data_IF_857985317767
#
_entry.id   IF_857985317767
#
_cell.length_a   1.000
_cell.length_b   1.000
_cell.length_c   1.000
_cell.angle_alpha   90.00
_cell.angle_beta   90.00
_cell.angle_gamma   90.00
#
_symmetry.space_group_name_H-M   'P 1'
#
loop_
_entity.id
_entity.type
_entity.pdbx_description
1 polymer ?
#
# COMPACT_ATOMS: atom_id res chain seq x y z
N UNK A 1 -14.37 22.10 67.74
CA UNK A 1 -14.60 23.82 67.34
C UNK A 1 -14.68 23.94 66.35
N UNK A 2 -16.39 24.69 66.48
CA UNK A 2 -16.41 25.81 65.17
C UNK A 2 -16.25 25.59 63.67
N UNK A 3 -17.29 24.89 63.15
CA UNK A 3 -18.37 25.62 62.22
C UNK A 3 -18.06 26.99 61.07
N UNK A 4 -17.99 26.83 59.96
CA UNK A 4 -18.70 27.83 59.57
C UNK A 4 -18.73 27.65 58.01
N UNK A 5 -19.71 27.54 56.78
CA UNK A 5 -20.19 27.78 55.35
C UNK A 5 -19.72 29.11 55.23
N UNK A 6 -19.23 29.31 53.95
CA UNK A 6 -19.65 30.62 53.23
C UNK A 6 -19.11 30.08 51.61
N UNK A 7 -20.22 30.03 50.31
CA UNK A 7 -20.46 30.07 48.90
C UNK A 7 -21.02 31.78 48.82
N UNK A 8 -20.80 32.53 47.65
CA UNK A 8 -20.84 32.01 46.49
C UNK A 8 -19.41 33.57 45.93
N UNK A 9 -19.57 33.83 44.90
CA UNK A 9 -19.91 35.00 44.25
C UNK A 9 -18.89 34.65 42.56
N UNK A 10 -19.54 34.86 41.24
CA UNK A 10 -18.97 35.39 39.86
C UNK A 10 -18.43 36.67 40.12
N UNK A 11 -17.57 36.98 38.82
CA UNK A 11 -17.22 38.35 38.21
C UNK A 11 -16.13 38.18 37.34
N UNK A 12 -16.24 38.35 36.17
CA UNK A 12 -15.71 38.95 34.60
C UNK A 12 -14.55 40.16 34.19
N UNK A 13 -14.13 39.56 33.74
CA UNK A 13 -13.40 40.61 33.00
C UNK A 13 -11.92 41.36 32.83
N UNK A 14 -11.38 41.11 31.70
CA UNK A 14 -9.87 42.17 31.16
C UNK A 14 -8.69 42.68 31.67
N UNK A 15 -7.84 42.03 30.88
CA UNK A 15 -6.61 42.97 30.35
C UNK A 15 -6.57 44.25 30.87
N UNK A 16 -5.12 44.42 31.26
CA UNK A 16 -4.51 45.57 30.91
C UNK A 16 -2.79 45.82 31.40
N UNK A 17 -1.70 45.73 30.85
CA UNK A 17 -0.52 45.61 31.02
C UNK A 17 0.30 46.65 31.80
N UNK A 18 1.47 46.12 32.33
CA UNK A 18 2.86 46.88 32.29
C UNK A 18 4.08 46.11 32.42
N UNK A 19 4.52 46.14 31.50
CA UNK A 19 5.83 47.36 31.06
C UNK A 19 6.86 47.14 31.88
N UNK A 20 8.11 46.20 30.90
CA UNK A 20 9.44 46.50 31.16
C UNK A 20 10.02 46.96 29.90
N UNK A 21 11.27 48.05 30.32
CA UNK A 21 11.71 48.95 28.74
C UNK A 21 13.45 48.03 29.03
N UNK A 22 13.84 48.56 28.05
CA UNK A 22 15.24 47.21 27.92
C UNK A 22 16.67 47.30 28.15
N UNK A 23 17.48 46.51 28.22
CA UNK A 23 18.63 46.67 28.09
C UNK A 23 19.31 46.73 27.00
N UNK A 24 20.36 47.55 26.72
CA UNK A 24 20.80 47.84 25.43
C UNK A 24 22.04 46.63 25.61
N UNK A 25 22.34 46.14 24.15
CA UNK A 25 23.82 45.16 23.70
C UNK A 25 23.85 43.84 23.02
N UNK A 26 23.37 43.19 22.20
CA UNK A 26 24.27 42.77 21.36
C UNK A 26 23.68 42.70 19.98
N UNK A 27 24.11 43.35 19.27
CA UNK A 27 23.03 43.45 17.62
C UNK A 27 22.54 42.45 17.09
N UNK A 28 21.89 41.28 17.46
CA UNK A 28 21.30 40.31 16.18
C UNK A 28 21.18 40.53 14.60
N UNK A 29 22.16 39.81 14.25
CA UNK A 29 21.82 39.81 12.59
C UNK A 29 20.77 39.73 12.19
N UNK A 30 20.51 40.24 11.53
CA UNK A 30 18.80 39.86 10.70
C UNK A 30 18.91 39.22 9.50
N UNK A 31 18.54 38.12 9.54
CA UNK A 31 19.01 37.30 8.43
C UNK A 31 17.89 37.98 6.87
N UNK A 32 18.96 38.34 6.35
CA UNK A 32 18.52 39.04 5.08
C UNK A 32 17.27 38.01 4.49
N UNK A 33 16.33 39.52 3.68
CA UNK A 33 15.10 38.82 3.08
C UNK A 33 15.46 38.25 1.84
N UNK A 34 14.70 37.17 1.84
CA UNK A 34 14.63 36.36 0.79
C UNK A 34 14.09 36.62 -0.27
N UNK A 35 14.57 37.81 -1.06
CA UNK A 35 13.67 37.73 -2.27
C UNK A 35 13.43 36.78 -3.17
N UNK A 36 12.13 37.34 -3.40
CA UNK A 36 10.61 36.48 -3.84
C UNK A 36 11.33 36.19 -5.13
N UNK A 37 11.38 35.16 -5.52
CA UNK A 37 12.08 34.40 -6.79
C UNK A 37 11.39 34.90 -7.88
N UNK A 38 11.04 35.63 -9.05
CA UNK A 38 10.19 35.72 -10.19
C UNK A 38 9.92 34.68 -10.67
N UNK A 39 8.49 34.24 -10.61
CA UNK A 39 8.03 32.92 -11.54
C UNK A 39 8.20 33.13 -12.66
N UNK A 40 9.29 32.37 -13.08
CA UNK A 40 9.73 32.17 -14.19
C UNK A 40 8.18 32.07 -15.18
N UNK A 41 7.76 32.73 -16.10
CA UNK A 41 6.90 32.29 -17.16
C UNK A 41 7.24 31.57 -18.16
N UNK A 42 6.51 30.09 -17.64
CA UNK A 42 7.04 29.01 -19.00
C UNK A 42 6.61 29.69 -20.20
N UNK A 43 7.26 30.17 -21.05
CA UNK A 43 6.55 29.91 -22.48
C UNK A 43 5.73 28.75 -22.77
N UNK A 44 4.71 29.36 -23.15
CA UNK A 44 3.89 28.27 -23.43
C UNK A 44 3.53 27.67 -24.51
N UNK A 45 4.88 28.20 -25.55
CA UNK A 45 5.21 27.86 -27.14
C UNK A 45 6.54 26.60 -26.97
N UNK A 46 6.91 27.21 -25.72
CA UNK A 46 8.32 25.99 -25.77
C UNK A 46 8.09 24.56 -24.92
N UNK A 47 6.43 24.39 -25.45
CA UNK A 47 6.06 22.64 -24.65
C UNK A 47 6.13 21.95 -26.29
N UNK A 48 7.61 21.41 -26.31
CA UNK A 48 8.30 20.29 -27.28
C UNK A 48 7.08 19.61 -27.53
N UNK A 49 6.71 18.60 -28.49
CA UNK A 49 5.36 17.50 -28.32
C UNK A 49 5.48 16.33 -27.66
N UNK A 50 4.93 17.05 -26.80
CA UNK A 50 4.66 15.39 -25.73
C UNK A 50 3.80 14.27 -26.84
N UNK A 51 5.10 13.07 -26.69
CA UNK A 51 5.00 11.72 -27.36
C UNK A 51 3.86 11.09 -26.63
N UNK A 52 2.70 11.11 -27.48
CA UNK A 52 1.94 11.09 -26.45
C UNK A 52 1.15 9.27 -25.92
N UNK A 53 2.53 9.06 -26.38
CA UNK A 53 2.91 7.48 -25.54
C UNK A 53 3.34 7.23 -24.59
N UNK A 54 4.26 8.85 -24.26
CA UNK A 54 4.57 8.74 -22.60
C UNK A 54 4.17 9.46 -21.69
N UNK A 55 3.52 8.92 -20.52
CA UNK A 55 2.89 9.23 -19.59
C UNK A 55 4.34 9.98 -18.60
N UNK A 56 3.70 10.79 -17.63
CA UNK A 56 5.06 11.20 -16.99
C UNK A 56 4.10 11.75 -15.82
N UNK A 57 4.50 11.43 -14.30
CA UNK A 57 3.73 11.62 -13.29
C UNK A 57 4.85 11.77 -12.37
N UNK A 58 4.84 13.22 -11.40
CA UNK A 58 5.72 13.71 -10.40
C UNK A 58 5.49 12.61 -9.05
N UNK A 59 6.55 12.11 -8.73
CA UNK A 59 6.69 11.12 -7.59
C UNK A 59 7.54 11.16 -6.39
N UNK A 60 7.29 10.69 -5.35
CA UNK A 60 8.30 10.78 -4.05
C UNK A 60 9.65 9.68 -3.95
N UNK A 61 10.87 9.38 -3.55
CA UNK A 61 10.40 7.86 -4.09
C UNK A 61 10.16 6.79 -2.98
N UNK A 62 9.78 6.34 -3.57
CA UNK A 62 9.30 4.97 -2.79
C UNK A 62 10.00 4.09 -1.89
N UNK A 63 9.67 4.47 -0.69
CA UNK A 63 10.36 3.07 0.22
C UNK A 63 10.62 1.53 0.05
N UNK A 64 9.17 1.13 -0.58
CA UNK A 64 9.29 -0.36 -1.29
C UNK A 64 8.59 -0.13 -2.47
N UNK A 65 8.85 -1.31 -2.90
CA UNK A 65 8.21 -1.54 -4.54
C UNK A 65 7.86 -3.13 -4.14
N UNK A 66 7.84 -3.89 -2.59
CA UNK A 66 6.84 -5.39 -2.66
C UNK A 66 5.97 -4.76 -2.41
N UNK A 67 4.67 -4.75 -2.54
CA UNK A 67 3.12 -4.48 -2.36
C UNK A 67 2.70 -5.08 -1.14
N UNK A 68 3.83 -6.28 -0.04
CA UNK A 68 3.23 -6.75 0.62
C UNK A 68 3.75 -6.11 2.01
N UNK A 69 5.24 -5.14 1.93
CA UNK A 69 6.23 -3.70 2.44
C UNK A 69 5.41 -2.48 2.20
N UNK A 70 5.05 -2.24 0.97
CA UNK A 70 4.53 -0.84 1.12
C UNK A 70 3.01 -0.07 1.81
N UNK A 71 3.71 1.06 2.68
CA UNK A 71 2.95 1.65 3.81
C UNK A 71 2.67 3.01 2.77
N UNK A 72 3.02 3.36 2.41
CA UNK A 72 2.83 5.00 1.72
C UNK A 72 2.54 4.90 0.67
N UNK A 73 1.92 6.18 0.08
CA UNK A 73 1.09 6.45 -1.09
C UNK A 73 1.77 6.25 -2.51
N UNK A 74 3.56 6.62 -1.99
CA UNK A 74 4.43 6.47 -3.32
C UNK A 74 4.55 5.34 -3.95
N UNK A 75 4.98 4.46 -2.96
CA UNK A 75 5.41 3.13 -3.23
C UNK A 75 3.82 2.81 -4.05
N UNK A 76 2.49 3.04 -3.43
CA UNK A 76 1.39 2.20 -3.34
C UNK A 76 1.43 2.38 -4.74
N UNK A 77 1.32 3.87 -5.21
CA UNK A 77 0.87 4.04 -6.93
C UNK A 77 1.83 2.93 -7.61
N UNK A 78 3.14 3.09 -7.36
CA UNK A 78 4.16 2.22 -8.33
C UNK A 78 3.87 0.82 -8.40
N UNK A 79 3.22 0.47 -6.97
CA UNK A 79 2.79 -0.97 -7.32
C UNK A 79 1.61 -1.74 -7.72
N UNK A 80 0.76 -0.79 -7.50
CA UNK A 80 -0.53 -0.52 -8.42
C UNK A 80 -0.54 -0.49 -10.12
N UNK A 81 0.51 0.53 -10.10
CA UNK A 81 0.69 0.49 -12.08
C UNK A 81 1.60 -1.02 -12.26
N UNK A 82 2.68 -1.81 -11.29
CA UNK A 82 3.34 -3.05 -11.54
C UNK A 82 2.73 -4.14 -11.27
N UNK A 83 2.12 -4.01 -10.01
CA UNK A 83 1.04 -5.45 -10.24
C UNK A 83 -0.46 -5.49 -10.03
N UNK A 84 -1.07 -6.51 -9.98
CA UNK A 84 -2.77 -6.52 -10.56
C UNK A 84 -2.64 -7.89 -9.65
N UNK A 85 -4.41 -7.45 -8.49
CA UNK A 85 -4.94 -8.10 -7.69
C UNK A 85 -5.73 -9.26 -8.24
N UNK A 86 -6.79 -9.63 -7.30
CA UNK A 86 -7.96 -10.26 -7.91
C UNK A 86 -8.89 -9.36 -8.96
N UNK A 87 -9.04 -8.44 -8.25
CA UNK A 87 -9.92 -7.14 -8.63
C UNK A 87 -9.15 -5.79 -8.63
N UNK A 88 -9.67 -4.84 -9.71
CA UNK A 88 -8.70 -3.19 -10.08
C UNK A 88 -10.08 -2.23 -9.43
N UNK A 89 -9.42 -1.04 -9.34
CA UNK A 89 -10.17 -0.12 -9.32
C UNK A 89 -10.93 0.41 -10.59
N UNK A 90 -12.15 0.45 -10.56
CA UNK A 90 -12.27 1.09 -11.55
C UNK A 90 -12.10 2.44 -12.01
N UNK A 91 -12.36 2.95 -13.38
CA UNK A 91 -12.03 4.32 -13.47
C UNK A 91 -12.70 5.80 -13.06
N UNK A 92 -13.16 5.18 -12.04
CA UNK A 92 -14.33 6.43 -11.29
C UNK A 92 -13.99 5.63 -9.86
N UNK A 93 -12.99 4.92 -9.16
CA UNK A 93 -13.16 3.83 -8.44
C UNK A 93 -14.44 4.18 -7.49
N UNK A 94 -15.45 3.96 -8.15
CA UNK A 94 -16.89 3.96 -7.82
C UNK A 94 -17.20 2.46 -7.56
N UNK A 95 -16.56 1.56 -8.63
CA UNK A 95 -16.79 0.28 -9.30
C UNK A 95 -15.64 -1.03 -9.07
N UNK A 96 -15.67 -1.90 -8.74
CA UNK A 96 -14.30 -2.82 -8.80
C UNK A 96 -14.27 -3.77 -10.14
N UNK A 97 -13.31 -3.58 -10.87
CA UNK A 97 -12.71 -4.46 -12.09
C UNK A 97 -12.33 -5.48 -12.30
N UNK A 98 -12.39 -6.87 -12.75
CA UNK A 98 -11.76 -8.25 -13.08
C UNK A 98 -10.40 -7.62 -13.25
N UNK A 99 -9.77 -8.63 -12.27
CA UNK A 99 -8.06 -8.48 -12.44
C UNK A 99 -7.72 -9.49 -13.04
N UNK A 100 -6.24 -10.25 -12.13
CA UNK A 100 -6.33 -12.04 -12.18
C UNK A 100 -7.52 -12.65 -12.13
N UNK A 101 -8.57 -12.24 -11.58
CA UNK A 101 -9.91 -12.75 -10.98
C UNK A 101 -10.79 -12.73 -12.53
N UNK A 102 -11.37 -13.05 -12.97
CA UNK A 102 -12.26 -13.27 -14.36
C UNK A 102 -13.83 -13.45 -13.82
N UNK A 103 -14.12 -13.99 -12.97
CA UNK A 103 -15.29 -14.30 -11.85
C UNK A 103 -15.28 -14.57 -10.51
N UNK A 104 -16.06 -14.35 -9.36
CA UNK A 104 -16.44 -15.30 -8.35
C UNK A 104 -17.75 -15.43 -8.23
N UNK A 105 -17.77 -16.48 -6.82
CA UNK A 105 -19.06 -16.65 -6.46
C UNK A 105 -18.70 -16.47 -4.72
N UNK A 106 -20.02 -16.18 -4.04
CA UNK A 106 -20.04 -16.00 -3.06
C UNK A 106 -20.99 -16.66 -2.32
N UNK A 107 -20.81 -17.61 -1.15
CA UNK A 107 -21.64 -18.65 -0.28
C UNK A 107 -22.61 -17.57 0.35
N UNK A 108 -23.65 -18.15 0.32
CA UNK A 108 -25.37 -17.88 1.03
C UNK A 108 -25.24 -16.74 2.07
N UNK A 109 -23.72 -17.66 3.17
CA UNK A 109 -23.47 -17.01 4.54
C UNK A 109 -22.62 -15.24 3.98
N UNK A 110 -22.24 -15.29 3.07
CA UNK A 110 -21.19 -14.20 2.95
C UNK A 110 -19.92 -14.37 2.98
N UNK A 111 -19.21 -15.89 3.49
CA UNK A 111 -18.01 -15.74 4.08
C UNK A 111 -17.20 -16.60 3.42
N UNK A 112 -17.59 -17.52 2.02
CA UNK A 112 -16.77 -18.16 1.40
C UNK A 112 -16.53 -18.00 0.15
N UNK A 113 -15.37 -17.05 -0.73
CA UNK A 113 -15.72 -16.37 -1.83
C UNK A 113 -14.43 -17.12 -2.78
N UNK A 114 -15.24 -17.86 -3.75
CA UNK A 114 -14.11 -18.30 -4.94
C UNK A 114 -13.94 -17.72 -5.87
N UNK A 115 -12.65 -17.37 -6.35
CA UNK A 115 -12.66 -16.85 -7.64
C UNK A 115 -12.22 -17.75 -8.81
N UNK A 116 -12.47 -17.53 -10.08
CA UNK A 116 -11.67 -18.13 -11.24
C UNK A 116 -10.52 -17.36 -11.54
N UNK A 117 -9.92 -17.72 -11.60
CA UNK A 117 -8.67 -16.97 -12.41
C UNK A 117 -8.34 -17.42 -14.05
N UNK A 118 -8.29 -16.04 -14.70
CA UNK A 118 -7.68 -15.96 -16.17
C UNK A 118 -6.59 -16.86 -16.34
N UNK A 119 -6.81 -18.12 -17.14
CA UNK A 119 -5.55 -18.78 -17.91
C UNK A 119 -4.21 -18.31 -18.64
N UNK A 120 -4.83 -17.03 -18.34
CA UNK A 120 -3.40 -16.11 -19.71
C UNK A 120 -2.67 -15.25 -18.54
N UNK A 121 -2.69 -15.04 -17.79
CA UNK A 121 -2.14 -14.50 -16.70
C UNK A 121 -0.85 -14.81 -16.57
N UNK A 122 -0.08 -13.83 -17.15
CA UNK A 122 1.69 -14.20 -16.59
C UNK A 122 2.47 -13.11 -15.98
N UNK A 123 3.27 -13.49 -15.46
CA UNK A 123 4.42 -12.74 -14.60
C UNK A 123 5.14 -12.37 -15.66
N UNK A 124 5.89 -11.21 -15.66
CA UNK A 124 6.71 -10.24 -16.49
C UNK A 124 8.33 -11.66 -17.26
N UNK A 125 8.14 -12.40 -16.70
CA UNK A 125 9.09 -13.53 -16.89
C UNK A 125 8.61 -14.58 -17.86
N UNK A 126 6.97 -14.27 -17.93
CA UNK A 126 6.78 -15.18 -18.79
C UNK A 126 5.83 -16.78 -18.04
N UNK A 127 6.08 -16.68 -16.74
CA UNK A 127 5.32 -17.81 -15.87
C UNK A 127 4.21 -17.37 -15.82
N UNK A 128 3.16 -18.36 -15.73
CA UNK A 128 1.86 -18.20 -15.22
C UNK A 128 1.27 -17.57 -14.10
N UNK A 129 0.49 -16.59 -13.79
CA UNK A 129 0.22 -16.49 -12.35
C UNK A 129 -0.57 -17.43 -12.21
N UNK A 130 -0.87 -17.90 -10.84
CA UNK A 130 -1.43 -18.55 -10.33
C UNK A 130 -2.88 -18.60 -8.75
N UNK A 131 -3.04 -20.13 -8.51
CA UNK A 131 -4.10 -19.06 -7.18
C UNK A 131 -3.01 -19.48 -5.74
N UNK A 132 -1.77 -20.60 -6.03
CA UNK A 132 -0.83 -20.18 -5.43
C UNK A 132 0.09 -19.33 -5.12
N UNK A 133 0.45 -18.33 -6.27
CA UNK A 133 0.85 -17.43 -5.78
C UNK A 133 -0.18 -16.10 -5.13
N UNK A 134 -1.01 -16.28 -5.27
CA UNK A 134 -1.87 -15.59 -3.98
C UNK A 134 -2.20 -16.02 -2.64
N UNK A 135 -2.40 -17.63 -2.63
CA UNK A 135 -2.08 -18.17 -1.33
C UNK A 135 -1.11 -17.86 -0.33
N UNK A 136 0.67 -18.24 -1.16
CA UNK A 136 1.75 -18.20 -0.77
C UNK A 136 1.56 -16.56 -0.30
N UNK A 137 1.23 -15.33 -1.49
CA UNK A 137 1.62 -13.80 -0.69
C UNK A 137 0.87 -13.31 0.46
N UNK A 138 -0.17 -13.70 0.50
CA UNK A 138 -1.31 -13.49 1.57
C UNK A 138 -0.82 -14.61 2.86
N UNK A 139 -0.04 -15.52 2.69
CA UNK A 139 0.53 -16.12 3.76
C UNK A 139 1.81 -15.26 4.40
N UNK A 140 2.11 -14.96 3.19
CA UNK A 140 3.44 -13.93 3.66
C UNK A 140 3.36 -12.79 4.19
N UNK A 141 2.51 -11.71 3.72
CA UNK A 141 2.00 -10.82 4.21
C UNK A 141 1.76 -10.90 5.90
N UNK A 142 1.17 -11.60 5.92
CA UNK A 142 0.54 -12.23 7.15
C UNK A 142 2.08 -12.62 8.42
N UNK A 143 3.01 -13.56 7.76
CA UNK A 143 3.83 -13.95 8.20
C UNK A 143 4.40 -12.87 9.39
N UNK A 144 4.39 -12.57 10.89
CA UNK A 144 5.26 -12.41 11.72
C UNK A 144 6.56 -11.30 10.78
N UNK A 145 7.16 -12.73 10.16
CA UNK A 145 8.77 -12.45 10.52
C UNK A 145 8.98 -11.33 8.75
N UNK A 146 7.70 -11.42 8.28
CA UNK A 146 7.69 -10.34 6.94
C UNK A 146 7.77 -8.90 7.53
N UNK A 147 6.77 -8.63 8.75
CA UNK A 147 6.96 -7.04 9.40
C UNK A 147 5.81 -6.42 8.23
N UNK A 148 5.23 -6.30 7.47
CA UNK A 148 4.55 -5.85 7.05
C UNK A 148 3.33 -4.91 7.84
N UNK A 149 3.52 -3.72 7.65
CA UNK A 149 2.53 -2.79 8.01
C UNK A 149 1.15 -2.76 7.99
N UNK A 150 0.45 -3.64 6.64
CA UNK A 150 -0.59 -3.16 6.28
C UNK A 150 -1.13 -4.88 6.82
N UNK A 151 -0.57 -5.66 7.14
CA UNK A 151 -0.93 -7.19 7.74
C UNK A 151 -2.02 -7.48 8.31
N UNK A 152 -2.70 -6.36 9.18
CA UNK A 152 -4.23 -6.55 9.85
C UNK A 152 -4.99 -6.33 8.68
N UNK A 153 -5.10 -5.56 7.54
CA UNK A 153 -5.77 -5.80 6.37
C UNK A 153 -6.23 -7.13 5.92
N UNK A 154 -5.61 -8.21 6.42
CA UNK A 154 -5.81 -9.31 5.91
C UNK A 154 -6.51 -10.22 7.34
N UNK A 155 -6.99 -9.30 8.01
CA UNK A 155 -7.33 -10.26 8.95
C UNK A 155 -8.43 -10.51 8.76
N UNK A 156 -9.43 -9.93 8.07
CA UNK A 156 -11.08 -10.11 7.40
C UNK A 156 -10.78 -11.89 7.41
N UNK A 157 -9.62 -12.91 6.89
CA UNK A 157 -9.24 -13.98 6.55
C UNK A 157 -9.34 -14.45 7.90
N UNK A 158 -10.37 -15.94 8.20
CA UNK A 158 -9.94 -16.81 9.28
C UNK A 158 -8.94 -16.85 9.45
N UNK A 159 -8.49 -17.18 10.74
CA UNK A 159 -7.21 -17.48 10.90
C UNK A 159 -5.84 -16.87 10.91
N UNK A 160 -6.32 -15.65 10.36
CA UNK A 160 -4.98 -14.49 9.71
C UNK A 160 -4.52 -13.80 11.19
N UNK A 161 -5.18 -13.34 11.77
CA UNK A 161 -4.85 -12.77 12.72
C UNK A 161 -4.51 -13.86 14.03
N UNK A 162 -4.62 -14.53 14.21
CA UNK A 162 -3.77 -15.73 15.15
C UNK A 162 -2.34 -16.12 14.60
N UNK A 163 -2.39 -16.06 13.27
CA UNK A 163 -1.14 -16.40 12.61
C UNK A 163 -0.26 -15.20 12.29
N UNK A 164 -0.54 -14.22 11.88
CA UNK A 164 0.21 -12.78 12.53
C UNK A 164 0.46 -12.46 14.13
N UNK A 165 -0.07 -12.70 14.83
CA UNK A 165 0.05 -12.51 15.78
C UNK A 165 1.24 -13.80 16.70
N UNK A 166 1.15 -14.59 16.04
CA UNK A 166 1.90 -15.75 16.34
C UNK A 166 3.48 -15.50 16.91
N UNK A 167 4.06 -16.53 18.25
CA UNK A 167 5.28 -16.01 18.77
C UNK A 167 6.31 -16.87 17.07
N UNK A 168 7.60 -16.71 17.43
CA UNK A 168 8.37 -17.74 16.42
C UNK A 168 8.18 -19.41 17.18
N UNK A 169 8.08 -20.39 16.34
CA UNK A 169 8.58 -21.41 16.76
C UNK A 169 7.29 -22.54 15.79
N UNK A 170 7.17 -23.95 16.29
CA UNK A 170 7.34 -24.60 15.53
C UNK A 170 5.81 -24.86 15.17
N UNK A 171 4.66 -23.96 16.27
CA UNK A 171 3.22 -24.35 16.07
C UNK A 171 2.54 -22.93 15.07
N UNK A 172 4.05 -22.26 14.28
CA UNK A 172 3.99 -21.30 13.77
C UNK A 172 2.82 -21.99 12.03
N UNK A 173 3.78 -23.17 11.92
CA UNK A 173 2.93 -23.55 10.53
C UNK A 173 2.27 -24.43 10.53
N UNK A 174 1.11 -24.68 11.70
CA UNK A 174 -0.29 -25.00 12.00
C UNK A 174 -0.79 -23.98 11.47
N UNK A 175 -0.62 -22.61 12.27
CA UNK A 175 -1.59 -21.26 12.16
C UNK A 175 -1.59 -20.86 10.74
N UNK A 176 -0.55 -21.05 10.00
CA UNK A 176 -0.16 -20.84 9.02
C UNK A 176 -1.09 -21.46 7.73
N UNK A 177 -1.05 -22.77 8.45
CA UNK A 177 -2.41 -23.88 7.52
C UNK A 177 -3.98 -23.66 7.91
N UNK A 178 -4.12 -22.75 8.53
CA UNK A 178 -5.42 -22.48 9.19
C UNK A 178 -6.00 -20.99 8.72
N UNK A 179 -5.16 -20.36 8.46
CA UNK A 179 -5.34 -18.57 7.18
C UNK A 179 -6.47 -19.26 5.78
N UNK A 180 -7.58 -18.85 6.16
CA UNK A 180 -8.69 -18.80 5.22
C UNK A 180 -8.55 -18.10 3.62
N UNK A 181 -7.18 -18.89 3.07
CA UNK A 181 -6.91 -18.69 1.74
C UNK A 181 -5.95 -19.72 1.07
N UNK A 182 -6.81 -20.42 0.28
CA UNK A 182 -6.38 -21.74 -0.30
C UNK A 182 -6.24 -21.70 -2.11
N UNK A 183 -5.54 -22.04 -2.38
CA UNK A 183 -5.35 -22.56 -3.97
C UNK A 183 -5.83 -23.80 -3.67
N UNK A 184 -7.01 -23.82 -4.57
CA UNK A 184 -8.35 -25.62 -4.79
C UNK A 184 -6.98 -26.26 -5.84
N UNK A 185 -7.22 -25.37 -6.79
CA UNK A 185 -6.06 -25.75 -8.12
C UNK A 185 -5.29 -24.95 -8.70
N UNK A 186 -4.75 -24.59 -9.51
CA UNK A 186 -3.84 -23.35 -10.13
C UNK A 186 -5.08 -21.82 -10.38
N UNK A 187 -6.19 -22.27 -10.85
CA UNK A 187 -6.84 -21.15 -11.41
C UNK A 187 -8.25 -21.41 -10.36
N UNK A 188 -8.24 -22.16 -8.71
CA UNK A 188 -9.24 -21.55 -8.24
C UNK A 188 -8.67 -21.38 -7.08
N UNK A 189 -9.21 -19.51 -6.59
CA UNK A 189 -8.78 -19.48 -5.21
C UNK A 189 -9.80 -19.56 -4.17
N UNK A 190 -10.21 -20.38 -2.87
CA UNK A 190 -11.19 -20.31 -2.11
C UNK A 190 -10.58 -19.46 -1.10
N UNK A 191 -11.87 -18.56 -0.69
CA UNK A 191 -11.28 -17.40 0.40
C UNK A 191 -12.57 -17.83 1.35
N UNK A 192 -12.04 -17.56 2.89
CA UNK A 192 -12.86 -17.91 3.76
C UNK A 192 -12.75 -16.80 5.07
N UNK A 193 -13.60 -15.98 4.95
CA UNK A 193 -13.92 -14.50 5.66
C UNK A 193 -14.49 -15.46 7.43
N UNK A 194 -13.88 -14.64 8.35
CA UNK A 194 -14.30 -14.28 10.00
C UNK A 194 -15.46 -14.30 9.98
N UNK A 195 -16.03 -13.26 9.33
CA UNK A 195 -17.60 -12.62 8.88
C UNK A 195 -18.07 -12.15 7.52
N UNK A 196 -19.12 -11.81 7.24
CA UNK A 196 -19.28 -11.00 6.00
C UNK A 196 -19.24 -10.03 6.11
N UNK A 197 -17.82 -9.75 4.49
CA UNK A 197 -17.45 -8.64 4.30
C UNK A 197 -17.76 -7.98 3.43
N UNK A 198 -18.65 -6.46 2.83
CA UNK A 198 -19.28 -6.52 1.77
C UNK A 198 -18.44 -5.96 0.99
N UNK A 199 -17.35 -5.15 1.66
CA UNK A 199 -16.07 -4.66 1.19
C UNK A 199 -14.86 -5.27 0.51
N UNK A 200 -15.01 -6.71 0.60
CA UNK A 200 -14.01 -7.64 0.26
C UNK A 200 -13.31 -7.40 -1.05
N UNK A 201 -14.62 -7.01 -2.32
CA UNK A 201 -13.70 -6.54 -3.55
C UNK A 201 -12.82 -5.32 -3.67
N UNK A 202 -12.95 -5.02 -2.37
CA UNK A 202 -11.72 -3.22 -2.32
C UNK A 202 -10.51 -4.12 -1.49
N UNK A 203 -10.77 -4.35 -0.77
CA UNK A 203 -9.83 -5.42 -0.23
C UNK A 203 -8.68 -6.01 -1.41
N UNK A 204 -9.52 -6.95 -2.20
CA UNK A 204 -9.20 -7.71 -2.75
C UNK A 204 -8.18 -6.85 -4.35
N UNK A 205 -8.41 -5.62 -4.49
CA UNK A 205 -8.08 -4.24 -5.65
C UNK A 205 -6.95 -3.97 -4.95
N UNK A 206 -6.98 -3.82 -3.69
CA UNK A 206 -5.54 -2.77 -2.91
C UNK A 206 -4.40 -3.90 -3.39
N UNK A 207 -3.12 -3.02 -3.42
CA UNK A 207 -1.81 -3.83 -3.84
C UNK A 207 -1.57 -4.79 -3.01
N UNK A 208 -1.90 -4.66 -1.34
CA UNK A 208 -1.21 -5.33 -0.33
C UNK A 208 -2.01 -6.79 -1.05
N UNK A 209 -3.01 -6.97 -1.26
CA UNK A 209 -3.82 -8.29 -2.12
C UNK A 209 -3.02 -8.73 -3.31
N UNK A 210 -2.11 -8.01 -3.81
CA UNK A 210 -1.70 -8.42 -5.07
C UNK A 210 -0.91 -9.91 -4.73
N UNK A 211 -0.89 -10.38 -6.04
CA UNK A 211 0.62 -11.87 -5.81
C UNK A 211 1.53 -11.08 -5.51
N UNK A 212 2.61 -12.41 -5.23
CA UNK A 212 3.97 -11.76 -5.53
C UNK A 212 4.65 -12.97 -5.96
N UNK A 213 5.79 -12.56 -7.04
CA UNK A 213 6.49 -13.69 -7.52
C UNK A 213 7.68 -14.49 -6.49
N UNK A 214 6.88 -16.08 -5.92
CA UNK A 214 7.41 -16.69 -4.84
C UNK A 214 8.57 -17.21 -5.28
N UNK A 215 9.28 -17.19 -6.99
CA UNK A 215 10.58 -18.42 -6.91
C UNK A 215 11.19 -16.96 -7.32
N UNK A 216 11.15 -15.24 -7.58
CA UNK A 216 11.99 -14.33 -7.45
C UNK A 216 12.28 -14.06 -6.24
N UNK A 217 11.31 -14.28 -5.25
CA UNK A 217 11.63 -14.34 -3.92
C UNK A 217 12.41 -14.81 -3.11
N UNK A 218 12.22 -16.33 -3.06
CA UNK A 218 13.19 -17.49 -2.80
C UNK A 218 14.58 -17.00 -3.20
N UNK A 219 14.82 -16.78 -4.36
CA UNK A 219 16.18 -16.58 -5.36
C UNK A 219 16.73 -15.58 -5.01
N UNK A 220 15.99 -14.57 -4.43
CA UNK A 220 16.83 -12.95 -4.57
C UNK A 220 16.75 -12.30 -2.72
N UNK A 221 15.69 -12.59 -2.39
CA UNK A 221 15.06 -12.60 -0.48
C UNK A 221 14.62 -11.07 -1.02
N UNK A 222 15.51 -10.25 0.68
CA UNK A 222 15.18 -8.68 0.65
C UNK A 222 15.30 -8.30 -0.96
N UNK A 223 15.97 -8.71 -1.83
CA UNK A 223 16.79 -8.01 -2.96
C UNK A 223 15.92 -8.56 -3.97
N UNK A 224 15.10 -9.01 -4.01
CA UNK A 224 13.75 -9.47 -5.39
C UNK A 224 13.06 -8.07 -5.93
N UNK A 225 12.57 -6.93 -5.41
CA UNK A 225 12.50 -5.72 -5.71
C UNK A 225 13.51 -5.06 -6.09
N UNK A 226 14.73 -5.20 -6.52
CA UNK A 226 15.22 -4.26 -7.24
C UNK A 226 15.06 -4.56 -8.42
N UNK A 227 15.38 -3.22 -9.51
CA UNK A 227 15.07 -3.43 -11.12
C UNK A 227 15.84 -4.32 -11.14
N UNK A 228 16.91 -4.97 -11.35
CA UNK A 228 17.43 -5.94 -12.31
C UNK A 228 16.54 -7.18 -11.99
N UNK A 229 16.24 -7.56 -10.74
CA UNK A 229 15.54 -9.02 -10.08
C UNK A 229 13.63 -9.05 -10.02
N UNK A 230 13.13 -7.75 -10.02
CA UNK A 230 11.71 -7.75 -10.03
C UNK A 230 10.87 -8.06 -11.21
N UNK A 231 10.58 -9.18 -10.49
CA UNK A 231 9.43 -9.93 -11.83
C UNK A 231 7.52 -8.93 -11.17
N UNK A 232 6.92 -8.56 -12.34
CA UNK A 232 5.36 -8.12 -11.75
C UNK A 232 4.53 -8.85 -12.98
N UNK A 233 3.20 -8.55 -12.67
CA UNK A 233 2.01 -9.20 -13.17
C UNK A 233 0.81 -8.33 -13.97
N UNK A 234 1.72 -6.84 -13.46
CA UNK A 234 0.95 -5.94 -13.93
C UNK A 234 1.17 -5.46 -15.13
N UNK A 235 -0.18 -4.38 -15.45
CA UNK A 235 0.16 -3.62 -17.32
C UNK A 235 1.85 -3.17 -17.44
N UNK A 236 2.36 -2.79 -16.41
CA UNK A 236 4.02 -2.40 -16.69
C UNK A 236 4.67 -3.06 -15.87
N UNK A 237 5.57 -2.83 -16.80
CA UNK A 237 6.91 -3.66 -15.97
C UNK A 237 7.84 -2.68 -15.91
N UNK A 238 8.84 -2.79 -14.70
CA UNK A 238 9.98 -1.65 -14.00
C UNK A 238 10.81 -1.80 -14.81
N UNK A 239 11.66 -1.19 -15.76
CA UNK A 239 13.43 -1.29 -16.25
C UNK A 239 14.05 -0.25 -15.54
N UNK A 240 13.81 0.19 -14.97
CA UNK A 240 15.14 1.57 -14.33
C UNK A 240 14.61 1.75 -12.95
N UNK A 241 14.83 2.14 -12.04
CA UNK A 241 14.66 3.39 -10.51
C UNK A 241 16.33 3.79 -10.54
N UNK A 242 16.15 4.82 -10.91
CA UNK A 242 17.33 5.51 -10.15
C UNK A 242 16.69 5.69 -9.02
N UNK A 243 17.56 5.93 -7.68
CA UNK A 243 17.05 6.65 -6.38
C UNK A 243 17.10 7.84 -6.24
N UNK A 244 16.38 8.33 -5.62
CA UNK A 244 15.94 9.98 -5.68
C UNK A 244 15.84 10.69 -7.38
N UNK A 245 15.59 10.59 -7.93
CA UNK A 245 15.65 10.77 -9.24
C UNK A 245 14.18 10.27 -10.20
N UNK A 246 14.65 8.96 -10.95
CA UNK A 246 13.88 8.43 -11.66
C UNK A 246 13.12 6.88 -11.40
N UNK A 247 11.83 6.63 -11.75
CA UNK A 247 11.71 5.11 -12.19
C UNK A 247 11.01 5.36 -13.70
N UNK A 248 11.59 4.23 -14.34
CA UNK A 248 11.13 3.87 -15.66
C UNK A 248 10.55 2.64 -15.82
N UNK A 249 9.05 2.54 -16.36
CA UNK A 249 8.11 1.50 -16.56
C UNK A 249 8.03 1.24 -17.85
N UNK A 250 7.89 0.15 -18.60
CA UNK A 250 7.38 0.00 -20.05
C UNK A 250 6.01 -0.71 -19.89
N UNK A 251 5.53 -1.09 -21.01
CA UNK A 251 4.39 -2.04 -21.28
C UNK A 251 4.71 -3.35 -21.17
N UNK A 252 4.55 -4.00 -20.32
CA UNK A 252 4.22 -5.93 -19.85
C UNK A 252 3.63 -6.21 -21.15
N UNK A 253 4.18 -6.51 -22.13
CA UNK A 253 3.69 -7.75 -23.57
C UNK A 253 3.18 -9.13 -23.27
#
# INVERSE_FOLDING_TARGET
>A
MTLRTVLPLCACVLLAACSRKPAEGDAAKTPAAVKAAKSATVDPSARKERNPRIFRRSLGEPEYLDPGLCSESEGGIVTQDTFEGLYQYGPTHKEWMPGVAESYEVSADGRTWTFKLRQNAKWSDGKPVTAHDFEWSWKRVLDPATASRYAAILWVLEGAREYNQSPEGPARAALRDKVGVKAVDDFTLEVKLVAPTPYFLQLAAFYTYAPVPRHVIEKFGDKWARPENIVSNGPWKMVEWKSQQQIVAERNQ
#
